data_IF_415809611368
#
_entry.id   IF_415809611368
#
_cell.length_a   1.000
_cell.length_b   1.000
_cell.length_c   1.000
_cell.angle_alpha   90.00
_cell.angle_beta   90.00
_cell.angle_gamma   90.00
#
_symmetry.space_group_name_H-M   'P 1'
#
loop_
_entity.id
_entity.type
_entity.pdbx_description
1 polymer ?
#
# COMPACT_ATOMS: atom_id res chain seq x y z
N UNK A 1 6.74 -13.37 16.11
CA UNK A 1 5.39 -14.30 15.81
C UNK A 1 4.49 -13.64 15.29
N UNK A 2 3.54 -14.62 14.63
CA UNK A 2 1.83 -14.13 14.36
C UNK A 2 1.33 -14.64 15.45
N UNK A 3 0.62 -13.83 16.29
CA UNK A 3 -0.24 -14.07 17.51
C UNK A 3 -1.69 -14.14 17.46
N UNK A 4 -2.32 -12.87 16.69
CA UNK A 4 -3.88 -13.44 16.68
C UNK A 4 -4.20 -12.97 15.30
N UNK A 5 -5.06 -13.83 14.94
CA UNK A 5 -5.69 -13.43 13.33
C UNK A 5 -7.11 -13.43 13.31
N UNK A 6 -7.36 -12.07 13.17
CA UNK A 6 -8.74 -12.48 12.97
C UNK A 6 -9.26 -11.99 11.03
N UNK A 7 -10.50 -12.32 11.06
CA UNK A 7 -11.44 -12.56 9.82
C UNK A 7 -13.13 -11.43 10.08
N UNK A 8 -12.85 -10.57 8.83
CA UNK A 8 -13.88 -9.30 9.05
C UNK A 8 -14.75 -9.09 7.90
N UNK A 9 -15.87 -9.38 8.15
CA UNK A 9 -17.34 -9.11 6.97
C UNK A 9 -17.87 -8.66 7.35
N UNK A 10 -18.13 -6.68 6.32
CA UNK A 10 -19.04 -5.82 6.98
C UNK A 10 -18.85 -5.07 8.26
N UNK A 11 -17.84 -5.19 8.85
CA UNK A 11 -16.81 -4.94 10.03
C UNK A 11 -17.94 -5.61 11.47
N UNK A 12 -18.04 -7.10 11.01
CA UNK A 12 -18.25 -8.08 12.02
C UNK A 12 -17.12 -9.48 11.97
N UNK A 13 -16.99 -9.46 13.33
CA UNK A 13 -15.67 -9.98 13.39
C UNK A 13 -16.60 -11.69 12.79
N UNK A 14 -15.94 -12.51 12.30
CA UNK A 14 -16.31 -13.97 11.62
C UNK A 14 -15.23 -14.76 12.30
N UNK A 15 -14.28 -14.62 12.20
CA UNK A 15 -13.05 -15.18 13.14
C UNK A 15 -12.50 -14.65 14.16
N UNK A 16 -12.10 -15.02 15.17
CA UNK A 16 -10.92 -14.08 15.84
C UNK A 16 -10.44 -15.13 16.87
N UNK A 17 -9.28 -15.10 16.84
CA UNK A 17 -8.35 -16.19 17.77
C UNK A 17 -6.58 -15.49 18.05
N UNK A 18 -6.45 -16.12 19.51
CA UNK A 18 -5.45 -15.67 19.53
C UNK A 18 -4.37 -17.13 19.79
N UNK A 19 -3.12 -17.25 19.75
CA UNK A 19 -2.61 -18.45 18.72
C UNK A 19 -1.09 -18.16 20.14
N UNK A 20 -1.20 -17.63 20.91
CA UNK A 20 -0.02 -17.15 21.98
C UNK A 20 -0.69 -17.44 23.42
N UNK A 21 0.63 -17.65 24.57
CA UNK A 21 0.23 -17.32 25.94
C UNK A 21 0.20 -15.75 26.28
N UNK A 22 0.05 -15.23 25.69
CA UNK A 22 0.56 -13.28 26.21
C UNK A 22 -0.85 -12.89 26.10
N UNK A 23 -0.75 -11.59 26.76
CA UNK A 23 -2.07 -10.89 26.64
C UNK A 23 -2.40 -10.36 25.60
N UNK A 24 -3.92 -10.19 25.29
CA UNK A 24 -4.46 -10.10 24.66
C UNK A 24 -4.47 -8.56 23.72
N UNK A 25 -4.22 -8.04 23.00
CA UNK A 25 -4.77 -7.02 22.20
C UNK A 25 -6.24 -7.19 21.07
N UNK A 26 -6.45 -8.70 20.28
CA UNK A 26 -7.82 -8.40 19.95
C UNK A 26 -8.85 -9.69 20.53
N UNK A 27 -8.25 -10.28 21.47
CA UNK A 27 -9.35 -11.00 22.39
C UNK A 27 -9.94 -10.53 23.01
N UNK A 28 -9.81 -9.20 23.51
CA UNK A 28 -10.62 -8.42 24.48
C UNK A 28 -11.99 -8.37 23.56
N UNK A 29 -13.13 -8.19 23.77
CA UNK A 29 -14.07 -8.34 23.33
C UNK A 29 -14.89 -7.12 22.71
N UNK A 30 -14.10 -5.87 24.15
CA UNK A 30 -14.38 -4.16 23.34
C UNK A 30 -13.38 -3.93 22.29
N UNK A 31 -12.16 -4.65 22.78
CA UNK A 31 -11.06 -3.92 21.31
C UNK A 31 -11.33 -4.83 20.01
N UNK A 32 -11.82 -5.86 20.25
CA UNK A 32 -12.26 -6.51 18.86
C UNK A 32 -13.56 -5.90 18.25
N UNK A 33 -14.47 -5.36 18.74
CA UNK A 33 -15.16 -4.05 18.20
C UNK A 33 -15.01 -3.31 17.69
N UNK A 34 -13.85 -2.47 18.29
CA UNK A 34 -13.20 -1.13 18.34
C UNK A 34 -12.54 -1.33 17.25
N UNK A 35 -12.09 -2.45 16.79
CA UNK A 35 -10.49 -3.00 15.73
C UNK A 35 -11.38 -3.25 14.35
N UNK A 36 -12.62 -3.93 14.73
CA UNK A 36 -13.21 -4.49 14.02
C UNK A 36 -13.93 -3.10 13.24
N UNK A 37 -14.50 -2.34 13.61
CA UNK A 37 -15.24 -1.12 13.29
C UNK A 37 -14.17 -0.04 12.73
N UNK A 38 -13.32 0.03 13.43
CA UNK A 38 -12.03 1.03 12.72
C UNK A 38 -11.45 0.30 11.27
N UNK A 39 -11.29 -0.73 11.42
CA UNK A 39 -10.53 -1.39 10.02
C UNK A 39 -11.68 -1.43 9.17
N UNK A 40 -12.97 -2.22 9.40
CA UNK A 40 -14.10 -1.11 8.19
C UNK A 40 -14.21 -0.01 8.13
N UNK A 41 -14.39 1.02 8.85
CA UNK A 41 -14.22 2.22 8.27
C UNK A 41 -12.84 2.48 7.48
N UNK A 42 -11.67 1.81 8.02
CA UNK A 42 -10.21 2.64 6.99
C UNK A 42 -10.89 1.81 5.67
N UNK A 43 -10.74 0.88 5.62
CA UNK A 43 -11.15 0.14 4.40
C UNK A 43 -12.32 0.35 3.15
N UNK A 44 -13.49 1.00 4.10
CA UNK A 44 -14.58 2.02 3.38
C UNK A 44 -14.07 3.06 2.81
N UNK A 45 -13.26 3.62 3.83
CA UNK A 45 -12.56 4.90 3.52
C UNK A 45 -11.62 5.09 2.31
N UNK A 46 -10.82 3.86 2.48
CA UNK A 46 -9.82 3.38 1.28
C UNK A 46 -10.15 2.86 -0.28
N UNK A 47 -11.64 2.51 0.03
CA UNK A 47 -12.25 2.20 -1.50
C UNK A 47 -12.66 3.71 -2.05
N UNK A 48 -12.77 5.01 -1.02
CA UNK A 48 -13.27 6.35 -1.78
C UNK A 48 -11.92 7.07 -2.59
N UNK A 49 -11.36 6.23 -2.05
CA UNK A 49 -9.49 7.04 -2.65
C UNK A 49 -9.16 6.04 -3.78
N UNK A 50 -9.19 5.82 -5.38
CA UNK A 50 -8.52 5.13 -6.14
C UNK A 50 -6.95 4.66 -5.86
N UNK A 51 -5.96 5.37 -5.15
CA UNK A 51 -5.25 5.21 -4.83
C UNK A 51 -4.46 5.70 -3.82
N UNK A 52 -4.91 5.20 -2.58
CA UNK A 52 -4.34 5.14 -1.24
C UNK A 52 -3.75 3.42 -1.18
N UNK A 53 -2.27 3.71 -2.21
CA UNK A 53 -1.17 2.43 -2.23
C UNK A 53 -2.26 1.44 -0.95
N UNK A 54 -2.15 0.05 -1.30
CA UNK A 54 -2.28 -0.44 0.26
C UNK A 54 -1.65 -0.45 1.53
N UNK A 55 -2.65 0.40 2.28
CA UNK A 55 -1.64 -0.03 3.38
C UNK A 55 -1.85 -1.09 3.80
N UNK A 56 -0.49 -1.66 4.43
CA UNK A 56 -0.89 -3.50 4.18
C UNK A 56 -0.35 -3.23 5.78
N UNK A 57 0.34 -2.33 6.25
CA UNK A 57 0.67 -2.72 7.64
C UNK A 57 0.04 -1.60 8.41
N UNK A 58 -0.34 -1.31 9.91
CA UNK A 58 0.13 -0.08 10.90
C UNK A 58 0.91 -0.78 12.14
N UNK A 59 1.45 0.04 12.76
CA UNK A 59 2.21 0.00 14.11
C UNK A 59 1.31 0.63 15.01
N UNK A 60 1.04 -0.69 15.93
CA UNK A 60 0.23 0.15 17.40
C UNK A 60 0.98 0.50 18.26
N UNK A 61 0.69 1.61 18.69
CA UNK A 61 1.41 2.59 19.27
C UNK A 61 1.21 2.18 21.00
N UNK A 62 2.93 2.14 21.33
CA UNK A 62 3.22 1.88 22.50
C UNK A 62 3.03 0.19 22.47
N UNK A 63 3.38 -0.70 21.89
CA UNK A 63 2.83 -2.26 21.54
C UNK A 63 4.73 -2.41 20.53
N UNK A 64 5.31 -3.77 20.97
CA UNK A 64 6.07 -4.45 19.85
C UNK A 64 5.25 -4.95 18.66
N UNK A 65 3.84 -4.25 18.43
CA UNK A 65 3.26 -5.23 17.57
C UNK A 65 2.84 -4.84 16.39
N UNK A 66 3.33 -5.37 15.39
CA UNK A 66 2.43 -4.51 13.92
C UNK A 66 1.45 -5.18 13.58
N UNK A 67 0.33 -4.42 12.71
CA UNK A 67 -0.68 -5.26 12.09
C UNK A 67 -0.63 -5.52 10.52
N UNK A 68 -0.82 -6.66 10.11
CA UNK A 68 -0.91 -6.71 8.80
C UNK A 68 -2.52 -6.82 8.68
N UNK A 69 -3.19 -6.10 7.09
CA UNK A 69 -4.10 -6.37 6.66
C UNK A 69 -4.07 -6.93 5.03
N UNK A 70 -5.00 -7.39 4.78
CA UNK A 70 -5.00 -8.07 3.40
C UNK A 70 -6.75 -8.38 3.11
N UNK A 71 -7.17 -7.53 1.95
CA UNK A 71 -8.19 -7.20 1.71
C UNK A 71 -8.61 -8.16 0.49
N UNK A 72 -9.95 -8.73 0.60
CA UNK A 72 -10.22 -9.58 -0.31
C UNK A 72 -10.87 -8.99 -1.89
N UNK A 73 -10.38 -9.36 -2.96
CA UNK A 73 -11.31 -9.18 -4.37
C UNK A 73 -12.20 -9.67 -4.52
N UNK A 74 -12.45 -10.93 -3.92
CA UNK A 74 -14.04 -11.85 -4.57
C UNK A 74 -15.12 -11.91 -3.42
N UNK A 75 -15.21 -11.61 -2.20
CA UNK A 75 -15.57 -10.88 -1.71
C UNK A 75 -15.72 -9.25 -1.20
N UNK A 76 -16.75 -8.68 -1.34
CA UNK A 76 -17.20 -7.21 -0.55
C UNK A 76 -16.71 -7.12 0.71
N UNK A 77 -15.98 -6.06 1.04
CA UNK A 77 -15.94 -6.21 2.79
C UNK A 77 -15.28 -7.07 3.59
N UNK A 78 -14.79 -8.17 2.76
CA UNK A 78 -13.76 -9.01 3.72
C UNK A 78 -12.64 -8.93 3.82
N UNK A 79 -11.89 -8.64 5.01
CA UNK A 79 -11.03 -8.75 5.29
C UNK A 79 -10.10 -9.15 6.80
N UNK A 80 -8.94 -10.06 6.26
CA UNK A 80 -7.58 -10.61 7.23
C UNK A 80 -6.82 -9.96 7.64
N UNK A 81 -6.95 -10.25 8.41
CA UNK A 81 -5.95 -9.49 9.82
C UNK A 81 -4.94 -10.67 10.40
N UNK A 82 -3.36 -9.80 10.47
CA UNK A 82 -2.80 -10.93 11.47
C UNK A 82 -1.88 -9.72 12.35
N UNK A 83 -2.15 -9.84 13.72
CA UNK A 83 -0.97 -9.38 14.62
C UNK A 83 0.07 -10.18 14.54
N UNK A 84 1.68 -9.39 15.21
CA UNK A 84 3.08 -9.68 14.96
C UNK A 84 3.73 -9.00 15.73
N UNK A 85 4.84 -9.65 16.00
CA UNK A 85 5.90 -9.09 16.86
C UNK A 85 6.85 -8.49 15.48
N UNK A 86 7.41 -7.65 15.90
CA UNK A 86 8.48 -6.75 15.38
C UNK A 86 9.67 -7.83 14.42
N UNK A 87 9.89 -8.73 15.26
CA UNK A 87 11.07 -9.54 14.28
C UNK A 87 10.33 -10.19 13.30
N UNK A 88 8.98 -10.29 13.01
CA UNK A 88 8.64 -10.95 12.31
C UNK A 88 8.66 -10.62 10.98
N UNK A 89 9.07 -11.17 9.70
CA UNK A 89 9.23 -10.50 8.35
C UNK A 89 7.70 -10.08 7.67
N UNK A 90 7.51 -8.65 7.44
CA UNK A 90 6.30 -8.28 7.13
C UNK A 90 5.90 -9.40 5.46
N UNK A 91 7.05 -9.98 4.70
CA UNK A 91 6.10 -10.31 3.49
C UNK A 91 6.13 -11.83 3.56
N UNK A 92 6.75 -12.56 4.35
CA UNK A 92 6.03 -13.71 5.23
C UNK A 92 5.10 -13.76 5.73
N UNK A 93 4.32 -12.63 6.86
CA UNK A 93 3.14 -12.23 7.31
C UNK A 93 1.69 -12.06 6.06
N UNK A 94 2.51 -11.63 5.15
CA UNK A 94 1.84 -11.21 3.87
C UNK A 94 1.56 -12.63 2.86
N UNK A 95 2.53 -13.63 3.10
CA UNK A 95 2.31 -14.70 2.13
C UNK A 95 1.57 -15.18 3.50
N UNK A 96 1.19 -15.29 4.57
CA UNK A 96 0.79 -16.29 5.41
C UNK A 96 -0.85 -15.83 4.91
N UNK A 97 -1.38 -14.13 5.16
CA UNK A 97 -2.10 -14.20 5.12
C UNK A 97 -2.96 -14.19 3.70
N UNK A 98 -2.60 -14.30 2.30
CA UNK A 98 -2.75 -15.47 1.20
C UNK A 98 -2.94 -16.88 1.17
N UNK A 99 -1.82 -17.25 1.93
CA UNK A 99 -2.78 -18.68 1.88
C UNK A 99 -3.95 -18.95 3.12
N UNK A 100 -4.56 -18.14 4.00
CA UNK A 100 -5.12 -18.36 4.92
C UNK A 100 -6.28 -17.56 3.91
N UNK A 101 -6.25 -16.85 3.26
CA UNK A 101 -7.61 -16.07 2.58
C UNK A 101 -7.94 -17.96 1.55
N UNK A 102 -7.08 -17.89 0.80
CA UNK A 102 -7.17 -18.91 -0.56
C UNK A 102 -7.43 -20.16 0.27
N UNK A 103 -7.37 -20.49 1.53
CA UNK A 103 -8.12 -22.01 2.24
C UNK A 103 -9.28 -21.33 2.66
N UNK A 104 -9.09 -20.10 3.50
CA UNK A 104 -10.42 -19.75 4.23
C UNK A 104 -11.96 -19.88 3.01
N UNK A 105 -11.49 -19.40 1.64
CA UNK A 105 -12.85 -19.73 0.83
C UNK A 105 -12.00 -21.12 -0.28
N UNK A 106 -11.44 -21.20 0.19
CA UNK A 106 -11.32 -23.18 -0.37
C UNK A 106 -12.48 -24.13 0.78
N UNK A 107 -12.24 -23.86 1.94
CA UNK A 107 -12.71 -24.58 3.04
C UNK A 107 -14.58 -24.10 3.40
N UNK A 108 -14.69 -23.15 3.17
CA UNK A 108 -16.13 -22.32 3.23
C UNK A 108 -16.63 -21.68 1.94
N UNK A 109 -17.39 -21.89 1.51
CA UNK A 109 -17.80 -21.67 -0.16
C UNK A 109 -17.91 -20.16 -0.10
N UNK A 110 -17.87 -19.50 -1.11
CA UNK A 110 -17.74 -17.49 -1.18
C UNK A 110 -19.47 -17.66 -0.78
N UNK A 111 -20.34 -18.83 -1.15
CA UNK A 111 -21.73 -18.12 -0.94
C UNK A 111 -22.06 -18.01 0.44
N UNK A 112 -21.52 -19.16 1.90
CA UNK A 112 -21.51 -19.51 2.66
C UNK A 112 -20.78 -18.09 3.63
N UNK A 113 -20.51 -17.49 2.84
CA UNK A 113 -19.47 -16.14 3.55
C UNK A 113 -19.83 -15.54 3.35
N UNK A 114 -20.66 -15.17 2.09
CA UNK A 114 -21.65 -13.70 1.53
C UNK A 114 -23.03 -13.59 1.93
N UNK A 115 -23.51 -14.97 2.66
CA UNK A 115 -25.02 -14.69 3.04
C UNK A 115 -24.55 -15.15 4.69
N UNK A 116 -23.25 -14.96 4.91
CA UNK A 116 -22.99 -15.16 6.55
C UNK A 116 -24.43 -14.03 7.47
N UNK A 117 -24.39 -14.93 8.58
CA UNK A 117 -25.91 -14.31 9.38
C UNK A 117 -25.15 -13.92 10.55
N UNK A 118 -23.71 -14.04 10.87
CA UNK A 118 -23.02 -13.58 12.22
C UNK A 118 -22.89 -14.29 13.25
N UNK A 119 -23.31 -15.57 12.56
CA UNK A 119 -22.47 -16.66 13.55
C UNK A 119 -20.96 -16.82 13.84
N UNK A 120 -20.41 -16.69 14.56
CA UNK A 120 -19.07 -17.12 14.01
C UNK A 120 -18.47 -18.60 14.71
N UNK A 121 -19.42 -19.55 15.35
CA UNK A 121 -19.44 -20.82 15.62
C UNK A 121 -18.85 -21.51 14.43
N UNK A 122 -19.36 -20.83 13.20
CA UNK A 122 -19.60 -22.11 12.05
C UNK A 122 -17.79 -21.96 11.51
N UNK A 123 -16.92 -21.19 11.75
CA UNK A 123 -15.91 -20.94 11.65
C UNK A 123 -14.34 -21.20 11.98
N UNK A 124 -15.52 -21.81 13.47
CA UNK A 124 -14.26 -22.17 14.42
C UNK A 124 -13.42 -23.10 14.41
N UNK A 125 -13.91 -24.10 13.17
CA UNK A 125 -12.72 -25.16 12.76
C UNK A 125 -11.77 -25.13 11.90
N UNK A 126 -11.24 -23.46 11.38
CA UNK A 126 -10.81 -22.84 10.96
C UNK A 126 -9.06 -22.71 11.99
N UNK A 127 -9.44 -22.93 13.01
CA UNK A 127 -8.88 -22.75 14.45
C UNK A 127 -6.94 -23.73 13.49
N UNK A 128 -7.39 -24.92 13.68
CA UNK A 128 -6.62 -25.66 13.59
C UNK A 128 -6.07 -25.55 12.53
N UNK A 129 -6.41 -25.43 11.11
CA UNK A 129 -5.80 -25.14 10.21
C UNK A 129 -4.65 -23.60 10.19
N UNK A 130 -5.18 -22.89 10.75
CA UNK A 130 -4.21 -21.45 11.64
C UNK A 130 -3.38 -22.08 12.27
N UNK A 131 -3.47 -22.75 13.19
CA UNK A 131 -2.26 -23.20 14.04
C UNK A 131 -1.32 -24.27 13.06
N UNK A 132 -1.62 -25.27 12.32
CA UNK A 132 -0.59 -25.67 11.63
C UNK A 132 0.15 -25.10 10.52
N UNK A 133 -0.28 -23.43 10.29
CA UNK A 133 0.08 -22.59 9.25
C UNK A 133 1.46 -21.99 10.28
N UNK A 134 0.62 -21.27 11.30
CA UNK A 134 2.12 -20.78 12.21
C UNK A 134 3.15 -21.45 12.90
N UNK A 135 2.88 -22.95 13.41
CA UNK A 135 3.54 -23.74 13.38
C UNK A 135 4.79 -23.92 12.29
N UNK A 136 4.44 -24.09 10.93
CA UNK A 136 5.14 -24.36 9.97
C UNK A 136 5.94 -23.26 9.46
N UNK A 137 5.25 -21.90 9.58
CA UNK A 137 6.07 -20.77 9.49
C UNK A 137 7.52 -20.69 10.60
N UNK A 138 6.81 -20.97 11.61
CA UNK A 138 7.93 -20.59 12.91
C UNK A 138 9.15 -22.01 12.59
N UNK A 139 9.34 -22.86 11.69
CA UNK A 139 9.98 -24.22 11.67
C UNK A 139 11.23 -23.17 10.51
N UNK A 140 9.90 -22.77 9.46
CA UNK A 140 10.66 -22.74 8.09
C UNK A 140 11.88 -21.67 8.30
N UNK A 141 11.55 -20.55 9.19
CA UNK A 141 12.54 -19.40 9.50
C UNK A 141 13.90 -19.58 10.13
N UNK A 142 14.20 -20.74 10.42
CA UNK A 142 15.15 -21.03 10.46
C UNK A 142 16.04 -21.66 9.36
N UNK A 143 15.61 -21.67 8.13
CA UNK A 143 16.14 -22.66 6.53
C UNK A 143 15.83 -21.36 5.73
N UNK A 144 15.06 -20.34 5.14
CA UNK A 144 15.22 -19.79 4.51
C UNK A 144 15.45 -18.67 4.17
N UNK A 145 16.75 -18.09 4.95
CA UNK A 145 17.02 -17.05 4.97
C UNK A 145 17.59 -16.55 3.57
N UNK A 146 18.50 -17.82 3.06
CA UNK A 146 19.26 -17.88 1.86
C UNK A 146 18.40 -18.57 0.40
N UNK A 147 17.93 -19.38 0.49
CA UNK A 147 16.98 -19.54 -0.49
C UNK A 147 16.41 -19.20 -1.08
N UNK A 148 14.92 -18.59 -0.23
CA UNK A 148 13.73 -17.69 -0.79
C UNK A 148 14.26 -16.69 -1.62
N UNK A 149 15.46 -15.93 -0.98
CA UNK A 149 16.40 -14.81 -1.93
C UNK A 149 16.73 -14.99 -3.45
N UNK A 150 17.52 -15.99 -3.37
CA UNK A 150 17.65 -17.30 -4.80
C UNK A 150 17.18 -17.63 -5.90
N UNK A 151 15.48 -18.04 -5.33
CA UNK A 151 14.29 -18.38 -6.03
C UNK A 151 13.98 -17.04 -6.75
N UNK A 152 13.89 -16.31 -6.44
CA UNK A 152 13.33 -14.75 -6.92
C UNK A 152 14.07 -14.38 -7.95
N UNK A 153 15.75 -14.54 -7.38
CA UNK A 153 16.38 -14.14 -8.58
C UNK A 153 16.51 -14.37 -9.86
N UNK A 154 16.23 -16.43 -9.47
CA UNK A 154 16.76 -17.48 -10.39
C UNK A 154 14.81 -16.91 -11.54
N UNK A 155 13.91 -16.49 -10.90
CA UNK A 155 12.50 -16.72 -11.69
C UNK A 155 12.71 -14.74 -12.80
N UNK A 156 13.55 -13.98 -12.35
CA UNK A 156 14.05 -12.87 -12.83
C UNK A 156 14.86 -13.24 -13.70
N UNK A 157 15.63 -14.32 -13.27
CA UNK A 157 16.92 -14.30 -14.75
C UNK A 157 16.72 -15.46 -15.63
N UNK A 158 15.56 -16.24 -15.32
CA UNK A 158 15.14 -17.18 -16.39
C UNK A 158 13.66 -16.19 -17.43
N UNK A 159 13.39 -15.39 -16.81
CA UNK A 159 12.37 -14.13 -17.47
C UNK A 159 12.99 -13.75 -18.27
N UNK A 160 14.44 -13.20 -18.20
CA UNK A 160 15.68 -12.62 -19.05
C UNK A 160 16.39 -13.55 -20.25
N UNK A 161 16.05 -14.92 -20.48
CA UNK A 161 16.65 -15.61 -21.40
C UNK A 161 16.39 -15.88 -22.71
N UNK A 162 14.74 -15.52 -22.85
CA UNK A 162 14.18 -16.46 -23.60
C UNK A 162 13.61 -14.59 -24.84
N UNK A 163 14.17 -14.42 -25.29
CA UNK A 163 14.03 -13.66 -26.34
C UNK A 163 14.93 -13.64 -27.49
N UNK A 164 15.00 -14.75 -28.39
CA UNK A 164 16.21 -14.86 -29.73
C UNK A 164 15.99 -13.84 -30.16
N UNK A 165 16.94 -13.08 -30.52
CA UNK A 165 17.17 -12.03 -31.65
C UNK A 165 17.08 -11.41 -32.14
N UNK A 166 16.09 -10.50 -33.00
CA UNK A 166 16.58 -9.27 -34.07
C UNK A 166 17.68 -8.22 -33.91
N UNK A 167 18.35 -8.37 -34.80
CA UNK A 167 19.72 -7.37 -34.93
C UNK A 167 18.96 -5.96 -34.88
N UNK A 168 19.33 -4.87 -33.42
CA UNK A 168 20.20 -4.19 -33.75
C UNK A 168 21.23 -3.86 -33.41
N UNK A 169 22.28 -3.51 -34.07
CA UNK A 169 23.71 -3.20 -34.53
C UNK A 169 23.98 -1.86 -33.21
N UNK A 170 24.78 -2.05 -32.46
CA UNK A 170 25.38 -0.92 -31.91
C UNK A 170 25.84 0.05 -33.13
N UNK A 171 25.90 1.35 -33.10
CA UNK A 171 26.72 2.51 -33.05
C UNK A 171 26.92 3.75 -32.13
N UNK A 172 27.80 3.30 -31.55
CA UNK A 172 28.39 4.79 -31.00
C UNK A 172 28.66 5.96 -31.42
N UNK A 173 28.96 6.90 -30.77
CA UNK A 173 28.84 8.08 -30.61
C UNK A 173 28.08 8.65 -31.45
N UNK A 174 27.33 10.31 -30.83
CA UNK A 174 27.81 11.07 -30.67
C UNK A 174 26.94 12.23 -29.70
N UNK A 175 27.54 12.15 -28.21
CA UNK A 175 27.36 13.85 -28.19
C UNK A 175 27.73 14.69 -29.67
N UNK A 176 26.53 15.76 -29.60
CA UNK A 176 25.69 16.24 -28.81
C UNK A 176 24.53 17.12 -29.88
N UNK A 177 23.26 16.97 -29.37
CA UNK A 177 22.32 18.31 -29.98
C UNK A 177 20.93 18.45 -29.07
N UNK A 178 20.75 19.62 -28.47
CA UNK A 178 19.49 20.28 -28.12
C UNK A 178 18.84 20.08 -28.87
N UNK A 179 17.23 19.58 -28.79
CA UNK A 179 16.24 19.85 -29.48
C UNK A 179 15.40 19.38 -28.29
N UNK A 180 14.54 20.52 -28.12
CA UNK A 180 13.16 20.87 -27.54
C UNK A 180 12.27 19.04 -27.91
N UNK A 181 12.36 18.48 -26.85
CA UNK A 181 11.01 17.81 -26.88
C UNK A 181 10.52 18.70 -25.05
N UNK A 182 9.55 19.65 -25.55
CA UNK A 182 9.27 20.11 -24.59
C UNK A 182 8.58 19.43 -23.69
N UNK A 183 8.85 19.24 -21.92
CA UNK A 183 8.61 18.29 -21.22
C UNK A 183 7.23 18.74 -20.52
N UNK A 184 6.36 17.95 -21.00
CA UNK A 184 4.30 18.26 -20.66
C UNK A 184 4.47 19.01 -19.30
N UNK A 185 5.57 18.54 -18.08
CA UNK A 185 5.33 19.29 -17.00
C UNK A 185 5.73 20.84 -17.37
N UNK A 186 6.36 21.42 -18.34
CA UNK A 186 6.75 23.22 -18.66
C UNK A 186 4.91 23.43 -18.71
N UNK A 187 3.64 22.56 -18.98
CA UNK A 187 2.63 23.51 -19.13
C UNK A 187 1.65 23.06 -18.13
N UNK A 188 2.04 22.70 -16.46
CA UNK A 188 1.59 22.28 -15.47
C UNK A 188 1.85 23.36 -14.76
N UNK A 189 1.27 24.62 -14.07
CA UNK A 189 1.17 25.33 -13.17
C UNK A 189 0.66 25.18 -12.18
N UNK A 190 1.08 24.79 -10.34
CA UNK A 190 0.48 24.67 -9.52
C UNK A 190 -0.47 26.10 -8.76
N UNK A 191 -1.67 26.06 -8.53
CA UNK A 191 -1.66 27.24 -8.16
C UNK A 191 -2.34 27.15 -6.42
N UNK A 192 -2.08 27.68 -5.41
CA UNK A 192 -2.31 27.82 -4.17
C UNK A 192 -3.64 27.90 -4.06
N UNK A 193 -4.85 27.36 -3.09
CA UNK A 193 -6.04 27.08 -2.76
C UNK A 193 -6.32 27.04 -1.34
N UNK A 194 -5.24 27.17 -0.39
CA UNK A 194 -5.16 27.24 1.14
C UNK A 194 -5.29 28.51 1.51
N UNK A 195 -6.62 28.39 2.40
CA UNK A 195 -7.15 29.85 3.22
C UNK A 195 -6.03 30.31 3.93
N UNK A 196 -6.14 31.91 4.35
CA UNK A 196 -4.87 32.28 5.17
C UNK A 196 -4.90 32.43 6.40
N UNK A 197 -6.31 31.73 6.56
CA UNK A 197 -6.46 31.47 8.15
C UNK A 197 -5.82 29.83 8.76
N UNK A 198 -5.06 29.07 7.36
CA UNK A 198 -4.97 27.64 7.22
C UNK A 198 -3.81 27.66 7.13
N UNK A 199 -3.21 26.27 8.54
CA UNK A 199 -1.39 26.08 8.07
C UNK A 199 -1.36 24.31 7.61
N UNK A 200 -0.72 24.64 6.63
CA UNK A 200 -1.19 23.14 5.44
C UNK A 200 0.45 22.61 6.18
N UNK A 201 1.31 22.98 7.01
CA UNK A 201 2.65 21.91 7.77
C UNK A 201 1.97 21.05 8.51
N UNK A 202 0.79 21.26 9.18
CA UNK A 202 0.34 20.49 10.06
C UNK A 202 0.02 18.88 9.65
N UNK A 203 0.01 18.88 8.30
CA UNK A 203 -0.94 18.30 7.57
C UNK A 203 0.53 17.11 6.55
N UNK A 204 1.19 17.42 6.59
CA UNK A 204 2.86 17.44 5.63
C UNK A 204 3.81 16.97 6.66
N UNK A 205 4.09 16.11 7.07
CA UNK A 205 5.02 15.33 7.25
C UNK A 205 6.63 14.99 6.52
N UNK A 206 6.46 15.26 5.27
CA UNK A 206 8.08 15.36 4.82
C UNK A 206 8.26 16.75 4.17
N UNK A 207 9.52 17.11 4.56
CA UNK A 207 10.29 17.96 4.14
C UNK A 207 10.37 18.66 3.25
N UNK A 208 10.59 17.60 1.88
CA UNK A 208 10.41 18.04 0.21
C UNK A 208 9.00 18.23 -0.11
N UNK A 209 8.17 17.95 0.63
CA UNK A 209 6.52 18.19 0.25
C UNK A 209 6.54 19.42 0.83
N UNK A 210 6.70 20.24 2.06
CA UNK A 210 6.68 21.37 2.89
C UNK A 210 7.67 22.45 1.46
N UNK A 211 8.80 21.85 1.26
CA UNK A 211 9.70 22.76 0.30
C UNK A 211 9.04 23.12 -0.84
N UNK A 212 8.55 22.30 -1.48
CA UNK A 212 7.39 21.96 -2.61
C UNK A 212 6.22 23.07 -2.64
N UNK A 213 5.91 22.70 -1.23
CA UNK A 213 4.68 23.54 -1.25
C UNK A 213 4.79 25.27 -0.88
N UNK A 214 5.88 25.80 -0.22
CA UNK A 214 6.33 26.86 0.04
C UNK A 214 6.72 27.87 -1.33
N UNK A 215 7.66 27.12 -2.40
CA UNK A 215 8.02 27.15 -3.51
C UNK A 215 6.92 27.34 -4.82
N UNK A 216 6.03 27.07 -4.20
CA UNK A 216 4.58 27.44 -5.37
C UNK A 216 3.97 29.12 -5.29
N UNK A 217 4.27 29.30 -6.15
CA UNK A 217 3.79 31.09 -6.21
C UNK A 217 2.31 30.94 -7.24
N UNK A 218 1.87 30.40 -7.71
CA UNK A 218 0.68 30.29 -9.02
C UNK A 218 1.30 30.30 -10.49
N UNK A 219 2.40 30.65 -10.53
CA UNK A 219 3.45 30.98 -11.93
C UNK A 219 4.40 30.05 -12.19
N UNK A 220 4.72 29.56 -11.46
CA UNK A 220 6.00 28.57 -11.97
C UNK A 220 5.44 26.86 -12.41
N UNK A 221 5.94 26.92 -13.61
CA UNK A 221 5.43 25.42 -14.07
C UNK A 221 6.25 24.52 -13.39
N UNK A 222 5.63 23.28 -13.32
CA UNK A 222 6.62 21.81 -12.29
C UNK A 222 8.01 21.86 -13.24
N UNK A 223 8.47 21.60 -14.59
CA UNK A 223 9.82 22.14 -15.19
C UNK A 223 10.15 23.24 -14.19
N UNK A 224 10.07 24.35 -13.50
CA UNK A 224 10.42 25.37 -13.56
C UNK A 224 11.17 25.01 -11.52
N UNK A 225 10.20 24.49 -11.38
CA UNK A 225 10.10 24.09 -9.58
C UNK A 225 10.92 23.11 -10.14
N UNK A 226 10.94 21.95 -10.92
CA UNK A 226 12.14 20.79 -10.92
C UNK A 226 13.50 21.63 -10.95
N UNK A 227 14.04 22.71 -11.89
CA UNK A 227 15.01 23.28 -11.59
C UNK A 227 15.47 23.65 -10.12
N UNK A 228 14.63 24.75 -9.98
CA UNK A 228 15.04 25.41 -8.57
C UNK A 228 15.28 24.46 -7.70
N UNK A 229 14.68 23.70 -7.29
CA UNK A 229 14.12 22.60 -6.13
C UNK A 229 15.26 21.20 -6.13
N UNK A 230 16.11 21.63 -7.87
CA UNK A 230 17.22 20.39 -7.79
C UNK A 230 16.57 18.74 -7.74
N UNK A 231 15.22 19.15 -7.93
CA UNK A 231 14.38 17.65 -7.87
C UNK A 231 13.70 17.09 -9.43
N UNK A 232 13.30 15.94 -9.54
CA UNK A 232 12.97 15.47 -10.59
C UNK A 232 11.42 15.68 -10.99
N UNK A 233 11.26 16.53 -12.09
CA UNK A 233 9.85 16.90 -12.73
C UNK A 233 8.72 15.45 -12.25
N UNK A 234 8.63 14.21 -12.55
CA UNK A 234 7.77 13.64 -12.06
C UNK A 234 7.56 13.61 -9.99
N UNK A 235 9.02 13.56 -9.94
CA UNK A 235 8.91 13.58 -8.17
C UNK A 235 8.01 14.86 -7.43
N UNK A 236 7.84 16.09 -8.14
CA UNK A 236 7.39 17.19 -7.79
C UNK A 236 6.04 17.72 -8.70
N UNK A 237 5.71 16.81 -9.45
CA UNK A 237 4.31 16.70 -9.68
C UNK A 237 3.35 15.64 -9.49
N UNK A 238 4.09 14.60 -8.87
CA UNK A 238 3.68 13.18 -7.70
C UNK A 238 3.26 14.20 -6.31
N UNK A 239 4.15 15.33 -5.93
CA UNK A 239 3.82 15.97 -4.87
C UNK A 239 2.88 16.95 -4.94
N UNK A 240 2.63 17.70 -5.91
CA UNK A 240 1.51 18.54 -6.52
C UNK A 240 -0.01 17.89 -6.77
N UNK A 241 0.25 16.63 -6.89
CA UNK A 241 -1.17 15.84 -7.29
C UNK A 241 -1.81 15.80 -5.14
N UNK A 242 -0.42 15.34 -4.84
CA UNK A 242 -0.92 14.85 -3.13
C UNK A 242 -2.00 16.08 -2.70
N UNK A 243 -0.78 17.10 -3.06
CA UNK A 243 -1.67 18.47 -2.58
C UNK A 243 -2.64 18.90 -2.69
N UNK A 244 -2.95 18.69 -4.37
CA UNK A 244 -4.36 19.18 -5.00
C UNK A 244 -5.64 18.03 -4.18
N UNK A 245 -5.38 16.72 -4.09
CA UNK A 245 -6.04 15.65 -3.18
C UNK A 245 -6.39 16.27 -2.08
N UNK A 246 -5.39 17.01 -1.30
CA UNK A 246 -5.67 17.42 0.13
C UNK A 246 -6.49 19.03 -0.01
N UNK A 247 -6.68 19.14 -1.38
CA UNK A 247 -7.70 20.76 -0.98
C UNK A 247 -6.63 21.54 -1.25
N UNK A 248 -5.60 21.39 -1.22
CA UNK A 248 -4.52 22.72 -1.20
C UNK A 248 -3.56 22.80 -2.39
N UNK A 249 -4.61 22.69 -3.49
CA UNK A 249 -3.63 23.31 -4.98
C UNK A 249 -4.53 22.71 -5.86
N UNK A 250 -4.29 23.67 -6.76
CA UNK A 250 -4.99 23.16 -8.03
C UNK A 250 -3.96 23.01 -9.32
N UNK A 251 -4.02 22.38 -9.96
CA UNK A 251 -3.17 22.61 -10.91
C UNK A 251 -3.70 22.95 -12.52
N UNK A 252 -3.26 23.37 -12.91
CA UNK A 252 -3.45 24.28 -14.30
C UNK A 252 -2.63 24.08 -15.55
N UNK A 253 -3.73 23.63 -16.73
CA UNK A 253 -2.43 23.27 -17.50
C UNK A 253 -3.09 24.21 -19.12
N UNK A 254 -1.74 25.12 -19.21
CA UNK A 254 -1.40 26.05 -20.07
C UNK A 254 -1.44 25.76 -21.94
N UNK A 255 -2.24 26.13 -22.44
CA UNK A 255 -1.91 25.55 -23.94
C UNK A 255 -1.30 26.87 -24.15
N UNK A 256 -0.10 26.66 -24.41
CA UNK A 256 0.85 27.07 -25.55
C UNK A 256 0.42 27.54 -27.00
N UNK A 257 -0.24 28.80 -27.01
CA UNK A 257 -0.14 28.84 -28.13
C UNK A 257 1.03 29.14 -29.28
N UNK A 258 0.83 28.13 -29.90
CA UNK A 258 1.91 28.35 -31.14
C UNK A 258 1.34 29.32 -32.26
N UNK A 259 1.78 30.50 -32.26
CA UNK A 259 1.72 31.71 -32.78
C UNK A 259 2.62 30.91 -33.99
N UNK A 260 1.70 30.64 -35.40
CA UNK A 260 2.18 30.23 -36.82
C UNK A 260 2.47 31.27 -37.34
N UNK A 261 3.20 31.99 -37.51
CA UNK A 261 3.98 32.98 -38.36
C UNK A 261 5.21 32.89 -39.35
#
# INVERSE_FOLDING_TARGET
MIRDVLIIKDGLPMFSKNFTDRKNFISDQSNLILVSGFLSALNSFSEEFEDLGSIKELKLSQSNFRLAFLKDNSIPNLIYLASFDEETNSVNVERFLKKMSNTFLKKYTINKIADWDGRSEIFESFTETVKDYIEKESVQNKQDTLDGVFSLFKEIQSGIEEIPGRDLKMKNFSQPLEKNVDSIFQRIIPISEIPEDFNPEFYLTGDVSKKVLKSIDGRKSINTLSKELSLKEDKIHNICKNLVKLGFLRLKEVQILTNSE
#
